data_IF_266737412760
#
_entry.id   IF_266737412760
#
_cell.length_a   1.000
_cell.length_b   1.000
_cell.length_c   1.000
_cell.angle_alpha   90.00
_cell.angle_beta   90.00
_cell.angle_gamma   90.00
#
_symmetry.space_group_name_H-M   'P 1'
#
loop_
_entity.id
_entity.type
_entity.pdbx_description
1 polymer ?
#
# COMPACT_ATOMS: atom_id res chain seq x y z
N UNK A 1 -10.18 35.56 0.62
CA UNK A 1 -10.30 34.80 1.40
C UNK A 1 -9.99 33.07 1.26
N UNK A 2 -8.97 32.79 2.20
CA UNK A 2 -8.16 31.70 2.23
C UNK A 2 -9.57 30.19 2.55
N UNK A 3 -9.36 29.60 1.15
CA UNK A 3 -10.62 28.33 1.52
C UNK A 3 -9.95 27.40 2.14
N UNK A 4 -10.12 27.23 3.59
CA UNK A 4 -9.75 26.13 4.30
C UNK A 4 -10.32 24.62 3.26
N UNK A 5 -9.04 24.10 3.29
CA UNK A 5 -8.94 22.79 2.62
C UNK A 5 -9.87 21.75 3.10
N UNK A 6 -10.79 21.56 1.96
CA UNK A 6 -12.22 20.52 2.64
C UNK A 6 -11.40 18.89 2.68
N UNK A 7 -11.60 18.77 3.68
CA UNK A 7 -11.40 17.34 4.10
C UNK A 7 -11.99 16.49 3.34
N UNK A 8 -11.69 15.50 3.07
CA UNK A 8 -12.19 14.82 2.00
C UNK A 8 -12.73 13.50 2.30
N UNK A 9 -13.95 12.65 2.79
CA UNK A 9 -13.32 11.52 3.54
C UNK A 9 -13.50 10.30 2.56
N UNK A 10 -12.68 9.24 3.00
CA UNK A 10 -13.32 7.78 2.98
C UNK A 10 -14.20 7.03 3.70
N UNK A 11 -15.08 6.56 2.82
CA UNK A 11 -16.03 5.36 3.17
C UNK A 11 -16.10 4.87 3.19
N UNK A 12 -16.15 4.03 4.41
CA UNK A 12 -15.73 2.17 4.24
C UNK A 12 -17.27 1.58 4.62
N UNK A 13 -17.87 0.67 3.93
CA UNK A 13 -19.30 0.14 4.09
C UNK A 13 -18.68 -1.58 4.14
N UNK A 14 -18.66 -1.83 5.41
CA UNK A 14 -18.65 -2.79 6.18
C UNK A 14 -19.98 -3.44 6.60
N UNK A 15 -20.82 -4.49 6.08
CA UNK A 15 -21.74 -5.13 6.05
C UNK A 15 -22.73 -5.19 5.20
N UNK A 16 -23.41 -6.63 5.44
CA UNK A 16 -23.97 -7.36 4.67
C UNK A 16 -25.21 -6.65 4.35
N UNK A 17 -26.05 -6.41 3.15
CA UNK A 17 -27.23 -5.82 3.39
C UNK A 17 -27.06 -4.31 2.37
N UNK A 18 -26.25 -3.59 2.80
CA UNK A 18 -25.84 -2.27 2.48
C UNK A 18 -26.29 -2.03 1.38
N UNK A 19 -26.57 -0.57 0.79
CA UNK A 19 -27.19 -0.13 -0.40
C UNK A 19 -26.57 1.31 -0.66
N UNK A 20 -25.95 1.66 -1.70
CA UNK A 20 -25.22 2.68 -2.28
C UNK A 20 -26.27 3.34 -3.12
N UNK A 21 -26.44 4.63 -3.17
CA UNK A 21 -27.54 5.05 -4.31
C UNK A 21 -27.60 6.17 -4.36
N UNK A 22 -27.79 6.70 -5.46
CA UNK A 22 -27.59 8.54 -5.80
C UNK A 22 -29.03 9.20 -5.55
N UNK A 23 -28.84 10.52 -4.87
CA UNK A 23 -29.69 11.07 -4.78
C UNK A 23 -29.19 13.11 -5.07
N UNK A 24 -29.95 13.21 -6.68
CA UNK A 24 -28.88 14.61 -6.69
C UNK A 24 -27.38 14.34 -7.44
N UNK A 25 -26.54 15.52 -6.19
CA UNK A 25 -25.14 15.03 -6.05
C UNK A 25 -24.50 14.61 -4.92
N UNK A 26 -25.63 13.67 -4.15
CA UNK A 26 -25.30 13.53 -3.11
C UNK A 26 -25.57 11.44 -3.06
N UNK A 27 -24.48 11.02 -2.51
CA UNK A 27 -24.60 9.28 -2.30
C UNK A 27 -25.50 9.15 -1.22
N UNK A 28 -26.60 7.97 -0.74
CA UNK A 28 -27.32 7.98 0.18
C UNK A 28 -27.02 6.13 0.44
N UNK A 29 -26.21 6.20 1.52
CA UNK A 29 -25.73 5.10 1.79
C UNK A 29 -26.95 4.36 3.24
N UNK A 30 -27.76 3.10 2.92
CA UNK A 30 -28.67 2.55 3.35
C UNK A 30 -28.44 1.32 4.01
N UNK A 31 -28.24 0.91 5.17
CA UNK A 31 -27.43 -0.28 5.97
C UNK A 31 -28.71 -0.05 7.10
N UNK A 32 -29.59 -1.43 7.02
CA UNK A 32 -29.57 -2.28 8.13
C UNK A 32 -31.21 -1.39 8.60
N UNK A 33 -31.68 -0.03 7.81
CA UNK A 33 -32.66 0.65 7.59
C UNK A 33 -32.03 2.03 8.32
N UNK A 34 -30.65 1.95 8.68
CA UNK A 34 -29.89 4.02 8.80
C UNK A 34 -29.34 4.14 7.76
N UNK A 35 -30.10 5.35 7.25
CA UNK A 35 -29.91 6.10 6.29
C UNK A 35 -28.73 7.44 6.19
N UNK A 36 -27.26 7.30 5.34
CA UNK A 36 -26.41 8.39 5.30
C UNK A 36 -26.76 9.22 4.45
N UNK A 37 -26.31 10.04 4.08
CA UNK A 37 -26.43 10.80 2.97
C UNK A 37 -25.08 11.94 3.11
N UNK A 38 -24.39 11.56 1.70
CA UNK A 38 -22.98 12.31 1.59
C UNK A 38 -23.18 13.25 0.35
N UNK A 39 -22.17 13.92 0.33
CA UNK A 39 -22.21 15.32 -0.65
C UNK A 39 -21.17 14.55 -1.40
N UNK A 40 -21.48 14.57 -2.73
CA UNK A 40 -20.45 13.93 -3.70
C UNK A 40 -18.84 14.64 -3.67
N UNK A 41 -18.77 15.87 -3.43
CA UNK A 41 -18.23 16.67 -3.35
C UNK A 41 -17.32 17.10 -2.23
N UNK A 42 -17.62 15.79 -0.95
CA UNK A 42 -17.30 15.67 0.47
C UNK A 42 -16.28 14.42 0.23
N UNK A 43 -16.22 13.35 -0.75
CA UNK A 43 -16.15 12.23 -0.51
C UNK A 43 -15.09 11.63 -1.78
N UNK A 44 -13.99 11.19 -0.95
CA UNK A 44 -12.59 10.92 -1.83
C UNK A 44 -12.98 9.06 -2.73
N UNK A 45 -13.45 8.35 -1.93
CA UNK A 45 -13.57 7.26 -2.15
C UNK A 45 -14.57 6.23 -1.36
N UNK A 46 -15.16 5.28 -2.15
CA UNK A 46 -16.22 3.89 -1.16
C UNK A 46 -15.55 3.09 -0.81
N UNK A 47 -15.05 2.16 0.26
CA UNK A 47 -14.12 1.02 0.43
C UNK A 47 -15.04 0.17 0.99
N UNK A 48 -15.66 -1.12 0.00
CA UNK A 48 -16.42 -1.70 0.50
C UNK A 48 -15.74 -3.40 0.68
N UNK A 49 -16.08 -3.71 1.36
CA UNK A 49 -16.36 -5.64 1.82
C UNK A 49 -17.46 -6.02 1.87
N UNK A 50 -17.28 -7.31 1.87
CA UNK A 50 -19.08 -7.84 1.78
C UNK A 50 -19.26 -7.57 0.86
N UNK A 51 -21.37 -7.95 0.99
CA UNK A 51 -22.20 -7.83 -0.01
C UNK A 51 -22.99 -6.27 -0.18
N UNK A 52 -22.32 -5.65 -1.00
CA UNK A 52 -23.20 -4.11 -0.88
C UNK A 52 -23.48 -4.18 -2.16
N UNK A 53 -24.86 -3.54 -2.35
CA UNK A 53 -25.82 -3.11 -3.30
C UNK A 53 -25.12 -1.86 -3.63
N UNK A 54 -25.10 -1.68 -4.73
CA UNK A 54 -24.85 -0.49 -5.82
C UNK A 54 -25.63 0.09 -7.35
N UNK A 55 -26.21 1.13 -6.98
CA UNK A 55 -27.00 1.41 -8.07
C UNK A 55 -26.10 2.42 -9.21
N UNK A 56 -26.61 1.72 -10.82
CA UNK A 56 -25.64 2.80 -11.83
C UNK A 56 -25.78 4.00 -11.61
N UNK A 57 -26.81 4.90 -11.06
CA UNK A 57 -26.94 6.11 -10.89
C UNK A 57 -25.41 6.73 -9.88
N UNK A 58 -24.83 5.76 -8.75
CA UNK A 58 -24.40 5.99 -7.76
C UNK A 58 -22.82 5.52 -8.91
N UNK A 59 -22.85 4.72 -9.30
CA UNK A 59 -21.20 4.37 -10.19
C UNK A 59 -21.22 5.69 -11.52
N UNK A 60 -22.29 6.21 -11.88
CA UNK A 60 -22.04 7.07 -12.84
C UNK A 60 -21.58 8.60 -12.07
N UNK A 61 -22.22 8.91 -10.96
CA UNK A 61 -22.04 10.37 -9.88
C UNK A 61 -20.45 10.12 -9.92
N UNK A 62 -20.24 8.33 -9.04
CA UNK A 62 -18.55 8.84 -8.67
C UNK A 62 -17.39 8.78 -9.57
N UNK A 63 -17.83 8.09 -11.08
CA UNK A 63 -16.93 8.25 -12.09
C UNK A 63 -16.98 10.12 -12.56
N UNK A 64 -17.89 10.30 -12.74
CA UNK A 64 -18.13 12.01 -13.01
C UNK A 64 -17.41 13.50 -12.33
N UNK A 65 -17.47 12.28 -10.46
CA UNK A 65 -16.57 13.07 -9.82
C UNK A 65 -15.34 12.58 -9.19
N UNK A 66 -14.61 11.81 -10.56
CA UNK A 66 -13.58 11.15 -9.88
C UNK A 66 -13.51 10.58 -8.39
N UNK A 67 -14.64 10.07 -7.78
CA UNK A 67 -14.45 9.67 -6.69
C UNK A 67 -14.58 7.54 -7.08
N UNK A 68 -13.76 7.14 -6.46
CA UNK A 68 -13.13 6.05 -6.31
C UNK A 68 -13.62 5.22 -5.46
N UNK A 69 -14.48 3.95 -6.29
CA UNK A 69 -15.74 2.81 -5.85
C UNK A 69 -14.42 1.44 -5.96
N UNK A 70 -14.28 0.99 -4.92
CA UNK A 70 -13.34 -0.24 -4.64
C UNK A 70 -13.85 -1.38 -3.67
N UNK A 71 -13.67 -2.37 -4.10
CA UNK A 71 -14.51 -3.74 -3.64
C UNK A 71 -13.54 -4.63 -3.31
N UNK A 72 -13.26 -4.69 -1.66
CA UNK A 72 -12.29 -5.59 -0.95
C UNK A 72 -12.68 -6.99 -1.21
N UNK A 73 -11.58 -7.87 -0.92
CA UNK A 73 -11.69 -9.61 -0.68
C UNK A 73 -11.50 -9.25 1.01
N UNK A 74 -11.93 -10.28 1.47
CA UNK A 74 -12.01 -10.99 3.04
C UNK A 74 -10.24 -10.89 3.38
N UNK A 75 -9.51 -10.74 2.65
CA UNK A 75 -7.72 -10.57 2.69
C UNK A 75 -7.39 -9.01 3.01
N UNK A 76 -8.51 -7.97 2.09
CA UNK A 76 -8.44 -6.66 2.26
C UNK A 76 -7.72 -6.78 0.61
N UNK A 77 -7.46 -7.64 -0.35
CA UNK A 77 -7.38 -6.84 -1.33
C UNK A 77 -8.36 -6.74 -2.60
N UNK A 78 -7.88 -5.65 -3.64
CA UNK A 78 -8.88 -4.89 -4.49
C UNK A 78 -9.46 -6.10 -5.33
N UNK A 79 -10.85 -6.18 -5.59
CA UNK A 79 -11.40 -7.25 -6.64
C UNK A 79 -11.94 -6.78 -7.37
N UNK A 80 -12.84 -5.39 -7.57
CA UNK A 80 -13.11 -4.88 -8.47
C UNK A 80 -12.76 -2.98 -8.19
N UNK A 81 -12.89 -2.54 -9.17
CA UNK A 81 -12.91 -0.82 -9.23
C UNK A 81 -13.75 -0.32 -10.09
N UNK A 82 -14.92 0.77 -9.70
CA UNK A 82 -15.29 1.60 -10.56
C UNK A 82 -14.43 2.90 -11.00
N UNK A 83 -14.22 2.87 -12.05
CA UNK A 83 -13.43 3.99 -12.55
C UNK A 83 -14.34 4.49 -14.11
N UNK A 84 -13.83 6.13 -14.45
CA UNK A 84 -14.33 6.48 -15.80
C UNK A 84 -13.53 5.60 -17.19
N UNK A 85 -14.43 5.46 -17.92
CA UNK A 85 -14.11 4.72 -19.40
C UNK A 85 -12.82 5.73 -20.43
N UNK A 86 -12.75 6.80 -19.96
CA UNK A 86 -11.70 7.57 -20.67
C UNK A 86 -10.63 7.81 -19.40
N UNK A 87 -9.46 7.13 -19.41
CA UNK A 87 -8.31 7.12 -18.41
C UNK A 87 -7.50 8.58 -19.31
N UNK A 88 -7.37 9.82 -18.98
CA UNK A 88 -6.25 10.79 -19.45
C UNK A 88 -4.74 9.99 -20.04
N UNK A 89 -4.28 10.55 -21.32
CA UNK A 89 -2.58 10.80 -21.60
C UNK A 89 -1.84 9.27 -21.49
N UNK A 90 -2.50 8.29 -21.71
CA UNK A 90 -1.51 7.70 -21.00
C UNK A 90 -0.80 6.59 -22.27
N UNK A 91 -1.24 6.69 -23.47
CA UNK A 91 -1.01 5.47 -24.46
C UNK A 91 1.10 5.97 -24.50
N UNK A 92 1.35 7.14 -24.51
CA UNK A 92 3.20 7.38 -24.61
C UNK A 92 3.61 6.81 -23.20
N UNK A 93 3.16 7.08 -22.02
CA UNK A 93 3.66 6.41 -20.91
C UNK A 93 3.57 4.90 -20.72
N UNK A 94 2.20 4.37 -21.43
CA UNK A 94 2.56 2.60 -21.21
C UNK A 94 3.64 1.91 -22.47
N UNK A 95 3.20 3.08 -23.84
CA UNK A 95 4.78 2.32 -24.48
C UNK A 95 5.60 2.72 -23.88
N UNK A 96 6.65 3.41 -23.10
CA UNK A 96 7.71 3.53 -22.51
C UNK A 96 7.61 2.54 -21.47
N UNK A 97 6.69 2.19 -21.01
CA UNK A 97 6.86 1.44 -19.81
C UNK A 97 6.44 -0.22 -20.07
N UNK A 98 6.24 -0.56 -21.55
CA UNK A 98 6.57 -1.56 -22.05
C UNK A 98 7.98 -1.96 -22.34
N UNK A 99 8.36 -0.86 -23.16
CA UNK A 99 9.68 -0.80 -24.13
C UNK A 99 10.81 -1.06 -22.86
N UNK A 100 10.71 -0.17 -21.25
CA UNK A 100 11.23 -0.42 -20.07
C UNK A 100 11.45 -1.46 -19.67
N UNK A 101 10.80 -2.64 -19.55
CA UNK A 101 10.51 -3.46 -18.84
C UNK A 101 11.45 -4.87 -18.96
N UNK A 102 12.33 -4.74 -19.73
CA UNK A 102 13.09 -5.64 -20.58
C UNK A 102 14.44 -4.80 -20.82
N UNK A 103 14.77 -3.73 -20.33
CA UNK A 103 15.93 -2.98 -20.42
C UNK A 103 16.46 -2.38 -19.15
N UNK A 104 17.65 -1.69 -19.27
CA UNK A 104 18.22 -1.20 -18.25
C UNK A 104 17.46 -0.20 -17.30
N UNK A 105 16.67 0.38 -17.97
CA UNK A 105 15.82 1.13 -17.68
C UNK A 105 14.35 0.97 -16.36
N UNK A 106 14.10 -0.17 -16.89
CA UNK A 106 13.06 -0.77 -15.81
C UNK A 106 14.28 -1.38 -14.36
N UNK A 107 15.32 -1.84 -15.03
CA UNK A 107 15.84 -2.64 -13.94
C UNK A 107 16.41 -1.68 -12.64
N UNK A 108 16.98 -0.66 -13.24
CA UNK A 108 17.01 0.73 -12.35
C UNK A 108 16.12 0.85 -11.46
N UNK A 109 14.67 1.43 -12.36
CA UNK A 109 13.14 2.00 -11.29
C UNK A 109 13.51 0.63 -10.32
N UNK A 110 13.61 -0.89 -10.75
CA UNK A 110 13.31 -1.91 -9.58
C UNK A 110 14.30 -2.22 -8.77
N UNK A 111 15.48 -1.71 -9.20
CA UNK A 111 16.49 -1.99 -8.24
C UNK A 111 16.60 -1.06 -7.06
N UNK A 112 16.09 0.37 -8.02
CA UNK A 112 16.06 1.78 -6.60
C UNK A 112 14.53 1.47 -5.87
N UNK A 113 13.46 0.56 -6.41
CA UNK A 113 12.45 0.57 -5.66
C UNK A 113 12.91 -0.14 -4.35
N UNK A 114 13.90 -1.34 -4.76
CA UNK A 114 13.88 -2.68 -3.68
C UNK A 114 15.16 -2.36 -2.94
N UNK A 115 15.93 -1.35 -3.46
CA UNK A 115 17.16 -0.80 -2.24
C UNK A 115 15.87 -0.21 -1.44
N UNK A 116 15.21 0.75 -1.69
CA UNK A 116 14.18 1.71 -1.27
C UNK A 116 13.61 0.84 -0.14
N UNK A 117 13.20 -0.52 -0.20
CA UNK A 117 12.11 -1.23 0.44
C UNK A 117 13.25 -1.94 1.50
N UNK A 118 14.36 -2.02 1.04
CA UNK A 118 15.42 -2.52 2.35
C UNK A 118 15.84 -1.95 3.39
N UNK A 119 16.30 -0.35 2.44
CA UNK A 119 16.75 0.48 3.42
C UNK A 119 16.01 0.86 4.73
N UNK A 120 14.67 1.38 4.37
CA UNK A 120 13.39 1.53 4.92
C UNK A 120 12.96 0.58 6.34
N UNK A 121 13.27 -1.37 5.73
CA UNK A 121 13.29 -2.05 6.76
C UNK A 121 14.76 -1.96 7.67
N UNK A 122 15.84 -1.60 7.02
CA UNK A 122 16.87 -0.74 7.86
C UNK A 122 16.61 -0.08 8.72
N UNK A 123 15.96 1.29 8.43
CA UNK A 123 15.69 2.65 9.32
C UNK A 123 14.77 2.15 10.19
N UNK A 124 13.26 1.14 9.89
CA UNK A 124 12.77 0.86 11.39
C UNK A 124 13.19 -0.23 12.11
N UNK A 125 14.22 -0.94 11.61
CA UNK A 125 14.66 -1.63 12.95
C UNK A 125 15.78 -0.88 13.50
N UNK A 126 16.35 -0.10 13.03
CA UNK A 126 17.54 0.99 13.98
C UNK A 126 16.33 1.80 14.90
N UNK A 127 15.70 2.60 13.77
CA UNK A 127 14.57 3.41 15.09
C UNK A 127 13.71 2.61 16.56
N UNK A 128 13.73 1.51 15.95
CA UNK A 128 13.31 0.14 16.83
C UNK A 128 14.34 -0.21 18.05
N UNK A 129 15.29 -0.37 17.35
CA UNK A 129 16.55 -0.15 18.36
C UNK A 129 17.01 0.46 19.58
N UNK A 130 17.07 2.28 19.13
CA UNK A 130 17.74 3.21 19.58
C UNK A 130 15.81 3.47 20.58
N UNK A 131 14.92 3.78 19.71
CA UNK A 131 13.97 3.49 20.80
C UNK A 131 13.75 2.53 22.26
N UNK A 132 14.51 1.34 21.64
CA UNK A 132 14.01 0.58 23.33
C UNK A 132 15.43 -0.18 23.80
N UNK A 133 16.42 0.82 23.27
CA UNK A 133 18.13 0.23 23.37
C UNK A 133 18.86 -0.95 23.79
N UNK A 134 18.06 -1.79 22.43
CA UNK A 134 17.71 -3.01 22.24
C UNK A 134 19.19 -3.64 21.17
N UNK A 135 20.32 -4.12 21.32
CA UNK A 135 21.43 -3.88 20.52
C UNK A 135 20.72 -4.99 19.39
N UNK A 136 20.50 -5.96 19.60
CA UNK A 136 19.98 -7.02 18.59
C UNK A 136 19.28 -6.47 17.12
N UNK A 137 18.24 -5.33 17.61
CA UNK A 137 17.54 -4.23 16.34
C UNK A 137 18.20 -3.83 15.82
N UNK A 138 19.64 -3.13 16.24
CA UNK A 138 20.23 -2.53 15.56
C UNK A 138 21.74 -3.50 14.96
N UNK A 139 22.00 -4.54 15.14
CA UNK A 139 22.66 -5.53 14.46
C UNK A 139 21.75 -5.89 13.41
N UNK A 140 20.60 -6.43 13.48
CA UNK A 140 19.99 -6.63 12.22
C UNK A 140 19.93 -5.46 11.53
N UNK A 141 19.96 -4.22 11.78
CA UNK A 141 19.45 -3.22 11.18
C UNK A 141 20.78 -3.27 10.22
N UNK A 142 21.62 -2.73 11.22
CA UNK A 142 23.18 -2.74 10.02
C UNK A 142 23.28 -4.12 9.20
N UNK A 143 23.02 -5.26 9.60
CA UNK A 143 23.34 -6.45 7.87
C UNK A 143 22.80 -6.21 7.29
N UNK A 144 20.72 -5.79 7.27
CA UNK A 144 19.69 -5.05 6.14
C UNK A 144 20.61 -4.16 5.86
N UNK A 145 21.21 -2.99 6.12
CA UNK A 145 22.01 -1.77 4.86
C UNK A 145 22.95 -2.46 4.40
N UNK A 146 24.09 -3.41 4.81
CA UNK A 146 24.88 -4.10 3.58
C UNK A 146 24.28 -5.01 2.75
N UNK A 147 23.04 -5.20 2.93
CA UNK A 147 22.43 -5.67 1.90
C UNK A 147 21.71 -4.99 0.88
N UNK A 148 21.22 -3.61 0.90
CA UNK A 148 20.91 -2.84 0.32
C UNK A 148 22.46 -2.23 -0.51
N UNK A 149 22.99 -2.19 0.05
CA UNK A 149 24.39 -1.85 -0.62
C UNK A 149 24.67 -2.64 -1.78
N UNK A 150 24.59 -4.20 -1.48
CA UNK A 150 25.06 -5.11 -2.23
C UNK A 150 24.45 -5.27 -3.47
N UNK A 151 22.87 -4.44 -3.69
CA UNK A 151 22.12 -4.29 -4.93
C UNK A 151 23.34 -3.64 -6.60
N UNK A 152 23.30 -4.19 -7.20
CA UNK A 152 24.28 -3.84 -8.35
C UNK A 152 23.57 -2.73 -8.78
N UNK A 153 24.17 -1.42 -9.16
CA UNK A 153 23.70 -0.44 -9.76
C UNK A 153 23.76 -0.40 -11.15
N UNK A 154 23.81 -1.62 -11.93
CA UNK A 154 23.58 -1.49 -13.53
C UNK A 154 23.17 -3.32 -13.64
N UNK A 155 22.46 -3.28 -14.97
CA UNK A 155 22.41 -4.62 -15.18
C UNK A 155 20.93 -4.67 -16.44
N UNK A 156 20.09 -5.80 -16.21
CA UNK A 156 18.98 -5.94 -16.54
C UNK A 156 18.14 -6.94 -16.23
N UNK A 157 17.08 -6.90 -16.34
CA UNK A 157 16.02 -7.89 -15.23
C UNK A 157 16.08 -8.97 -15.58
N UNK A 158 16.38 -9.49 -17.01
CA UNK A 158 17.40 -10.91 -17.12
C UNK A 158 18.25 -11.47 -16.37
N UNK A 159 19.64 -10.44 -16.38
CA UNK A 159 20.81 -10.64 -15.86
C UNK A 159 20.76 -10.65 -14.42
N UNK A 160 19.91 -9.41 -13.79
CA UNK A 160 20.08 -9.52 -12.50
C UNK A 160 19.10 -9.42 -11.69
N UNK A 161 17.61 -9.77 -11.99
CA UNK A 161 16.63 -9.75 -11.34
C UNK A 161 16.82 -11.39 -10.19
N UNK A 162 17.35 -12.42 -10.70
CA UNK A 162 17.63 -13.42 -9.37
C UNK A 162 17.98 -12.41 -8.05
N UNK A 163 19.02 -11.82 -8.35
CA UNK A 163 20.16 -11.79 -7.57
C UNK A 163 19.34 -10.73 -6.31
N UNK A 164 18.19 -9.79 -7.04
CA UNK A 164 17.50 -8.53 -6.69
C UNK A 164 17.23 -9.27 -5.25
N UNK A 165 16.18 -10.31 -6.18
CA UNK A 165 14.95 -10.83 -5.46
C UNK A 165 15.90 -11.87 -4.21
N UNK A 166 16.90 -12.43 -4.72
CA UNK A 166 17.67 -13.02 -3.48
C UNK A 166 18.24 -12.20 -2.34
N UNK A 167 18.51 -11.21 -2.78
CA UNK A 167 18.81 -9.85 -1.90
C UNK A 167 17.61 -9.52 -0.53
N UNK A 168 16.90 -8.79 -1.55
CA UNK A 168 15.44 -8.77 -0.63
C UNK A 168 15.16 -9.98 -0.20
N UNK A 169 15.20 -10.96 -0.54
CA UNK A 169 14.40 -11.89 0.33
C UNK A 169 14.98 -12.65 2.13
N UNK A 170 16.39 -12.57 1.54
CA UNK A 170 17.06 -12.26 2.74
C UNK A 170 16.81 -11.40 3.74
N UNK A 171 16.61 -10.04 3.21
CA UNK A 171 16.66 -8.89 3.83
C UNK A 171 15.57 -8.91 4.42
N UNK A 172 14.30 -9.57 3.81
CA UNK A 172 12.94 -9.52 4.87
C UNK A 172 12.96 -10.78 5.60
N UNK A 173 13.47 -11.83 5.53
CA UNK A 173 13.53 -12.94 6.43
C UNK A 173 14.67 -12.51 8.02
N UNK A 174 15.65 -11.55 7.73
CA UNK A 174 16.34 -10.80 8.75
C UNK A 174 15.62 -9.69 9.43
N UNK A 175 14.80 -8.69 8.93
CA UNK A 175 13.82 -7.95 9.50
C UNK A 175 12.85 -8.84 10.11
N UNK A 176 11.96 -10.05 9.40
CA UNK A 176 11.26 -10.48 10.16
C UNK A 176 11.16 -10.92 11.19
N UNK A 177 12.41 -11.71 11.44
CA UNK A 177 12.78 -12.57 12.51
C UNK A 177 13.05 -11.70 13.62
N UNK A 178 13.75 -10.69 13.37
CA UNK A 178 14.01 -9.53 14.48
C UNK A 178 12.73 -8.72 14.97
N UNK A 179 11.72 -8.87 14.42
CA UNK A 179 10.40 -7.97 14.69
C UNK A 179 10.23 -9.30 15.82
N UNK A 180 10.19 -10.51 16.28
CA UNK A 180 10.27 -11.30 17.53
C UNK A 180 10.28 -10.77 18.78
N UNK A 181 11.88 -9.75 18.34
CA UNK A 181 12.26 -8.84 19.85
C UNK A 181 11.63 -7.77 20.26
N UNK A 182 10.40 -7.62 19.48
CA UNK A 182 9.32 -6.24 19.73
C UNK A 182 7.75 -7.13 19.99
N UNK A 183 7.60 -8.06 19.50
CA UNK A 183 6.03 -8.20 19.30
C UNK A 183 6.12 -9.22 20.06
N UNK A 184 4.65 -9.36 20.99
CA UNK A 184 4.38 -10.38 22.31
C UNK A 184 4.54 -11.97 20.97
N UNK A 185 4.78 -12.66 21.59
CA UNK A 185 4.79 -13.93 21.54
C UNK A 185 3.84 -14.66 20.28
N UNK A 186 2.86 -13.85 21.58
CA UNK A 186 1.38 -14.65 21.35
C UNK A 186 0.73 -14.14 20.12
N UNK A 187 0.98 -13.23 19.85
CA UNK A 187 0.78 -12.74 18.47
C UNK A 187 1.49 -12.50 17.27
N UNK A 188 2.74 -13.22 17.61
CA UNK A 188 3.96 -13.51 16.44
C UNK A 188 5.00 -14.39 16.36
N UNK A 189 4.64 -15.33 15.63
CA UNK A 189 5.70 -16.90 15.34
C UNK A 189 6.99 -16.75 15.03
N UNK A 190 7.53 -15.28 14.62
CA UNK A 190 8.64 -14.45 14.42
C UNK A 190 9.07 -14.95 12.69
N UNK A 191 8.41 -15.44 12.20
CA UNK A 191 8.29 -15.46 10.66
C UNK A 191 6.87 -14.33 9.79
N UNK A 192 7.41 -14.56 8.56
CA UNK A 192 6.22 -13.91 7.43
C UNK A 192 5.59 -14.92 7.09
N UNK A 193 4.19 -14.58 7.34
CA UNK A 193 3.06 -15.63 6.33
C UNK A 193 1.90 -15.14 5.69
N UNK A 194 1.71 -15.45 4.14
CA UNK A 194 0.95 -14.56 3.66
C UNK A 194 -0.56 -15.40 3.85
N UNK A 195 -0.56 -16.27 3.08
CA UNK A 195 -1.94 -17.07 2.43
C UNK A 195 -1.44 -18.32 2.96
N UNK A 196 -2.03 -19.17 3.90
CA UNK A 196 -2.80 -18.15 4.67
C UNK A 196 -1.49 -17.43 6.25
N UNK A 197 -2.10 -16.52 6.47
CA UNK A 197 -1.37 -15.94 7.66
C UNK A 197 -1.60 -17.34 9.15
N UNK A 198 -0.63 -17.42 9.81
CA UNK A 198 -0.41 -18.17 10.69
C UNK A 198 -0.47 -17.68 12.20
N UNK A 199 -0.48 -16.52 12.06
CA UNK A 199 -0.59 -15.77 13.23
C UNK A 199 -1.45 -14.36 13.64
N UNK A 200 -2.19 -13.68 14.29
CA UNK A 200 -2.89 -12.41 14.58
C UNK A 200 -1.81 -11.59 13.69
N UNK A 201 -0.47 -11.21 13.72
CA UNK A 201 0.12 -9.84 13.55
C UNK A 201 0.30 -10.19 11.69
N UNK A 202 0.51 -11.30 11.48
CA UNK A 202 0.35 -11.43 9.42
C UNK A 202 -0.71 -11.45 8.98
N UNK A 203 -2.29 -11.74 10.12
CA UNK A 203 -3.35 -11.54 9.51
C UNK A 203 -3.34 -9.76 9.64
N UNK A 204 -3.22 -9.17 10.44
CA UNK A 204 -3.28 -8.04 10.31
C UNK A 204 -2.03 -7.15 8.98
N UNK A 205 -1.15 -7.59 8.80
CA UNK A 205 -0.17 -7.44 8.33
C UNK A 205 -0.74 -7.76 6.42
N UNK A 206 -0.94 -8.95 6.32
CA UNK A 206 -1.88 -8.99 5.29
C UNK A 206 -3.17 -8.38 4.96
N UNK A 207 -4.02 -7.97 5.90
CA UNK A 207 -5.33 -7.18 5.32
C UNK A 207 -4.86 -5.84 5.14
N UNK A 208 -3.91 -4.66 6.09
CA UNK A 208 -3.07 -3.79 5.80
C UNK A 208 -2.46 -3.25 4.27
N UNK A 209 -1.30 -4.36 4.41
CA UNK A 209 -1.08 -4.70 2.50
C UNK A 209 -1.81 -4.37 1.51
N UNK A 210 -3.48 -5.07 1.88
CA UNK A 210 -4.06 -5.02 1.03
C UNK A 210 -5.04 -3.73 0.49
N UNK A 211 -5.08 -3.03 1.86
CA UNK A 211 -5.46 -1.47 1.56
C UNK A 211 -4.36 -0.41 0.59
N UNK A 212 -2.96 -0.41 1.19
CA UNK A 212 -2.01 -0.18 0.82
C UNK A 212 -2.03 -0.59 -0.99
N UNK A 213 -1.85 -1.77 -1.20
CA UNK A 213 -1.99 -2.11 -2.57
C UNK A 213 -2.97 -1.16 -3.36
N UNK A 214 -4.49 -1.32 -2.72
CA UNK A 214 -5.33 -0.35 -3.27
C UNK A 214 -4.95 0.84 -3.82
N UNK A 215 -4.14 1.86 -2.85
CA UNK A 215 -3.79 3.00 -2.89
C UNK A 215 -2.88 3.10 -3.98
N UNK A 216 -1.67 2.51 -4.25
CA UNK A 216 -0.83 2.59 -4.67
C UNK A 216 -0.90 1.87 -6.15
N UNK A 217 -1.98 1.29 -6.64
CA UNK A 217 -2.68 0.90 -7.76
C UNK A 217 -3.91 2.01 -8.33
N UNK A 218 -4.26 2.59 -7.61
CA UNK A 218 -4.88 3.94 -7.78
C UNK A 218 -3.89 4.83 -8.11
N UNK A 219 -2.79 5.40 -7.47
CA UNK A 219 -2.10 6.18 -7.64
C UNK A 219 -1.38 5.79 -8.95
N UNK A 220 -1.09 4.54 -9.37
CA UNK A 220 -0.01 4.14 -11.11
C UNK A 220 -1.36 4.09 -11.61
N UNK A 221 -2.78 4.00 -11.88
CA UNK A 221 -3.73 4.60 -13.23
C UNK A 221 -3.88 6.07 -12.93
N UNK A 222 -3.88 6.87 -12.24
CA UNK A 222 -4.19 8.47 -11.73
C UNK A 222 -2.63 8.99 -12.86
N UNK A 223 -1.85 8.06 -12.68
CA UNK A 223 -0.31 8.84 -13.23
C UNK A 223 -0.11 8.19 -14.98
N UNK A 224 -1.42 7.52 -15.27
CA UNK A 224 -1.32 6.97 -16.73
C UNK A 224 -0.87 5.71 -16.66
N UNK A 225 0.19 5.06 -15.55
CA UNK A 225 0.66 3.91 -15.82
C UNK A 225 -0.22 2.73 -15.57
N UNK A 226 0.95 1.90 -16.33
CA UNK A 226 0.05 0.13 -16.23
C UNK A 226 0.36 -0.61 -15.43
N UNK A 227 -0.72 -0.84 -14.55
CA UNK A 227 -0.94 -1.64 -12.93
C UNK A 227 -0.29 -3.16 -13.86
N UNK A 228 -0.26 -3.81 -14.67
CA UNK A 228 -0.08 -5.36 -15.40
C UNK A 228 1.51 -5.25 -15.41
N UNK A 229 2.34 -4.38 -16.44
CA UNK A 229 3.30 -4.12 -16.80
C UNK A 229 4.68 -3.68 -15.80
N UNK A 230 4.92 -5.18 -15.13
CA UNK A 230 5.81 -5.42 -13.98
C UNK A 230 7.49 -4.81 -14.42
N UNK A 231 8.22 -4.60 -13.51
CA UNK A 231 9.85 -5.01 -13.93
C UNK A 231 10.27 -5.93 -13.46
N UNK A 232 9.96 -6.15 -12.28
CA UNK A 232 10.51 -7.40 -11.01
C UNK A 232 10.12 -8.20 -10.73
N UNK A 233 8.61 -8.26 -10.56
CA UNK A 233 7.67 -9.64 -10.11
C UNK A 233 7.48 -10.00 -11.54
N UNK A 234 7.36 -10.81 -11.99
CA UNK A 234 7.01 -12.14 -12.71
C UNK A 234 5.75 -11.99 -13.36
N UNK A 235 5.57 -11.35 -14.61
CA UNK A 235 4.41 -11.17 -15.21
C UNK A 235 3.67 -12.32 -15.15
N UNK A 236 2.61 -12.75 -14.43
CA UNK A 236 1.47 -13.82 -14.41
C UNK A 236 0.03 -13.22 -15.02
N UNK A 237 -0.14 -14.11 -15.84
CA UNK A 237 -1.82 -13.63 -16.34
C UNK A 237 -2.63 -12.89 -14.99
N UNK A 238 -3.57 -12.04 -15.32
CA UNK A 238 -3.86 -11.41 -14.41
C UNK A 238 -3.16 -10.88 -12.87
N UNK A 239 -1.58 -10.87 -13.00
CA UNK A 239 -1.05 -10.43 -11.96
C UNK A 239 -0.75 -9.16 -12.26
N UNK A 240 -1.13 -7.93 -11.54
CA UNK A 240 -0.73 -6.40 -11.47
C UNK A 240 0.77 -6.44 -11.02
N UNK A 241 1.62 -6.93 -11.76
CA UNK A 241 2.78 -6.77 -11.51
C UNK A 241 3.51 -5.67 -11.04
N UNK A 242 3.43 -4.76 -11.36
CA UNK A 242 3.72 -3.31 -11.43
C UNK A 242 3.29 -2.48 -10.15
N UNK A 243 2.13 -2.86 -9.48
CA UNK A 243 1.79 -2.33 -8.27
C UNK A 243 2.54 -3.49 -7.18
N UNK A 244 2.71 -4.36 -7.38
CA UNK A 244 3.64 -5.17 -6.57
C UNK A 244 5.46 -4.57 -6.56
N UNK A 245 5.61 -3.72 -7.25
CA UNK A 245 7.41 -3.28 -7.83
C UNK A 245 7.13 -1.62 -6.80
N UNK A 246 5.96 -1.27 -6.67
CA UNK A 246 6.00 0.25 -6.67
C UNK A 246 5.77 -0.11 -4.41
N UNK A 247 4.59 -0.66 -4.60
CA UNK A 247 4.29 -1.04 -3.13
C UNK A 247 4.96 -1.21 -2.23
N UNK A 248 6.26 -1.92 -2.50
CA UNK A 248 7.52 -2.13 -1.80
C UNK A 248 8.33 -1.34 -1.48
N UNK A 249 8.44 0.21 -1.48
CA UNK A 249 9.05 1.05 -1.27
C UNK A 249 8.04 1.48 0.22
N UNK A 250 6.70 1.22 0.20
CA UNK A 250 6.10 2.09 1.04
C UNK A 250 5.18 1.39 2.48
N UNK A 251 5.59 -0.31 1.92
CA UNK A 251 5.16 -1.28 3.22
C UNK A 251 5.80 -1.02 4.71
N UNK A 252 6.85 -0.76 4.99
CA UNK A 252 7.92 0.04 6.57
C UNK A 252 7.01 1.15 6.75
N UNK A 253 6.91 2.31 5.90
CA UNK A 253 6.44 3.37 6.63
C UNK A 253 5.02 3.50 6.68
N UNK A 254 4.24 2.60 5.69
CA UNK A 254 2.59 2.85 5.81
C UNK A 254 2.57 1.86 6.77
N UNK A 255 2.14 0.70 6.62
CA UNK A 255 1.49 -0.68 7.47
C UNK A 255 2.75 -1.29 8.44
N UNK A 256 4.13 -1.67 8.55
CA UNK A 256 4.53 -2.32 9.19
C UNK A 256 4.79 -1.80 10.31
N UNK A 257 4.86 -0.62 10.64
CA UNK A 257 5.13 0.63 11.44
C UNK A 257 4.05 1.06 12.33
N UNK A 258 2.69 0.85 11.74
CA UNK A 258 1.33 1.46 11.91
C UNK A 258 1.01 -0.34 13.14
N UNK A 259 1.25 -1.18 11.97
CA UNK A 259 0.82 -2.69 13.03
C UNK A 259 1.43 -2.82 14.12
N UNK A 260 3.09 -2.61 13.53
CA UNK A 260 3.69 -2.79 15.31
C UNK A 260 3.33 -1.90 16.41
N UNK A 261 3.27 -0.84 16.10
CA UNK A 261 2.91 0.07 17.11
C UNK A 261 1.17 -0.62 17.59
N UNK A 262 0.24 -1.23 16.67
CA UNK A 262 -0.83 -1.59 17.52
C UNK A 262 -0.45 -2.91 18.30
N UNK A 263 0.61 -3.99 17.76
CA UNK A 263 0.65 -4.87 18.82
C UNK A 263 1.38 -4.64 19.96
N UNK A 264 2.32 -3.51 19.83
CA UNK A 264 3.31 -3.28 21.02
C UNK A 264 1.98 -2.55 22.25
N UNK A 265 0.93 -1.98 21.71
CA UNK A 265 0.09 -1.35 22.27
C UNK A 265 -1.06 -2.09 22.94
N UNK A 266 -1.13 -3.14 22.67
CA UNK A 266 -2.15 -4.57 23.03
C UNK A 266 -3.07 -3.93 22.26
N UNK A 267 -3.50 -3.27 21.15
CA UNK A 267 -4.40 -3.43 20.04
C UNK A 267 -4.84 -4.23 19.16
N UNK A 268 -4.36 -5.84 19.79
CA UNK A 268 -4.29 -6.29 19.03
C UNK A 268 -4.84 -7.92 19.67
N UNK A 269 -5.79 -8.52 19.56
CA UNK A 269 -5.96 -9.62 19.96
C UNK A 269 -6.21 -11.04 19.36
N UNK A 270 -6.22 -12.28 19.59
CA UNK A 270 -6.40 -13.17 19.03
C UNK A 270 -8.24 -13.18 18.21
N UNK A 271 -9.17 -12.72 18.99
CA UNK A 271 -10.63 -13.06 18.47
C UNK A 271 -10.97 -11.73 17.28
N UNK A 272 -9.81 -11.24 17.11
CA UNK A 272 -9.51 -10.36 15.82
C UNK A 272 -9.61 -10.85 14.73
N UNK A 273 -9.72 -12.12 14.54
CA UNK A 273 -9.56 -13.44 13.80
C UNK A 273 -10.42 -14.11 13.69
N UNK A 274 -10.75 -15.06 12.72
CA UNK A 274 -11.60 -16.26 12.42
C UNK A 274 -10.68 -17.35 12.46
N UNK A 275 -10.92 -18.61 12.78
CA UNK A 275 -10.27 -19.82 12.81
C UNK A 275 -8.60 -19.66 11.53
N UNK A 276 -9.39 -19.16 10.73
CA UNK A 276 -8.51 -18.98 9.45
C UNK A 276 -7.47 -17.98 8.99
N UNK A 277 -7.41 -16.83 10.19
CA UNK A 277 -6.68 -16.08 10.04
C UNK A 277 -6.96 -14.65 9.53
N UNK A 278 -8.15 -15.02 8.98
CA UNK A 278 -8.85 -13.66 8.63
C UNK A 278 -9.48 -12.52 9.40
N UNK A 279 -9.30 -11.22 9.43
CA UNK A 279 -9.23 -10.16 10.26
C UNK A 279 -10.94 -10.37 9.95
N UNK A 280 -11.96 -9.92 11.03
CA UNK A 280 -13.02 -10.24 11.52
C UNK A 280 -13.48 -8.85 11.97
N UNK A 281 -15.10 -8.60 11.85
CA UNK A 281 -15.47 -7.65 13.43
C UNK A 281 -14.59 -6.35 13.64
N UNK A 282 -14.67 -6.37 14.62
CA UNK A 282 -13.56 -4.73 15.54
C UNK A 282 -12.30 -5.21 14.62
N UNK A 283 -11.28 -6.45 14.51
CA UNK A 283 -10.07 -6.72 14.11
C UNK A 283 -10.02 -5.81 12.86
N UNK A 284 -11.19 -6.17 11.70
CA UNK A 284 -11.16 -5.26 10.22
C UNK A 284 -11.32 -3.82 10.42
N UNK A 285 -12.77 -3.56 11.64
CA UNK A 285 -12.49 -2.23 11.45
C UNK A 285 -11.33 -1.26 12.07
N UNK A 286 -10.41 -1.87 13.00
CA UNK A 286 -9.09 -1.23 13.67
C UNK A 286 -8.10 -1.38 12.65
N UNK A 287 -8.17 -2.20 11.36
CA UNK A 287 -7.07 -2.40 10.55
C UNK A 287 -7.29 -1.18 9.55
N UNK A 288 -8.67 -1.31 9.29
CA UNK A 288 -8.88 -0.31 8.07
C UNK A 288 -8.68 1.37 8.59
N UNK A 289 -9.38 1.43 10.18
CA UNK A 289 -8.92 2.57 10.26
C UNK A 289 -7.77 3.33 10.60
N UNK A 290 -6.84 2.11 10.87
CA UNK A 290 -5.47 2.87 10.66
C UNK A 290 -4.55 2.33 10.09
N UNK A 291 -5.24 1.91 9.21
CA UNK A 291 -3.98 2.25 7.75
C UNK A 291 -4.76 3.47 6.90
N UNK A 292 -6.47 3.81 6.96
CA UNK A 292 -6.38 5.13 6.12
C UNK A 292 -6.09 6.48 6.86
N UNK A 293 -6.07 6.56 8.38
CA UNK A 293 -5.56 7.64 8.95
C UNK A 293 -3.92 7.61 8.93
N UNK A 294 -3.25 6.91 9.08
CA UNK A 294 -1.31 6.50 8.80
C UNK A 294 -1.37 7.13 7.11
N UNK A 295 -2.70 6.80 6.06
CA UNK A 295 -2.10 7.61 4.62
C UNK A 295 -2.33 8.83 4.81
N UNK A 296 -3.23 8.89 5.57
CA UNK A 296 -3.46 10.47 5.69
C UNK A 296 -2.73 11.66 6.37
N UNK A 297 -1.87 10.90 7.25
CA UNK A 297 -1.40 11.40 8.08
C UNK A 297 0.30 12.35 7.61
N UNK A 298 0.09 13.75 7.88
CA UNK A 298 0.69 14.60 7.98
C UNK A 298 2.31 13.95 8.37
N UNK A 299 3.44 14.13 7.84
CA UNK A 299 4.77 14.07 7.83
C UNK A 299 5.56 14.90 7.17
N UNK A 300 7.22 15.06 7.71
CA UNK A 300 7.96 15.58 6.75
C UNK A 300 8.38 14.54 6.28
N UNK A 301 8.62 14.51 4.58
CA UNK A 301 8.74 14.01 3.75
C UNK A 301 9.72 14.57 3.05
N UNK A 302 11.10 14.48 2.77
CA UNK A 302 11.65 15.04 1.73
C UNK A 302 12.17 16.47 2.24
N UNK A 303 12.28 16.83 3.58
CA UNK A 303 11.88 18.30 3.80
C UNK A 303 10.92 19.14 3.50
N UNK A 304 9.17 18.31 2.94
CA UNK A 304 8.04 18.71 2.46
C UNK A 304 7.22 18.23 4.04
N UNK A 305 6.08 18.85 4.68
CA UNK A 305 4.85 18.48 5.27
C UNK A 305 3.87 17.72 4.33
N UNK A 306 3.87 16.55 4.12
CA UNK A 306 2.81 16.14 3.08
C UNK A 306 2.14 14.45 3.64
N UNK A 307 1.42 14.15 3.05
CA UNK A 307 0.75 12.85 3.52
C UNK A 307 1.63 11.40 2.64
N UNK A 308 1.21 10.71 2.92
CA UNK A 308 1.97 9.34 2.30
C UNK A 308 0.97 9.08 1.47
N UNK A 309 0.13 9.42 1.46
CA UNK A 309 -1.18 9.06 0.35
C UNK A 309 -0.75 10.17 -0.46
N UNK A 310 0.04 11.81 -0.41
CA UNK A 310 0.24 12.37 -1.78
C UNK A 310 1.25 11.51 -2.13
N UNK A 311 2.44 11.13 -1.21
CA UNK A 311 3.70 10.91 -1.65
C UNK A 311 3.49 9.73 -2.57
N UNK A 312 2.90 8.71 -2.64
CA UNK A 312 2.57 7.68 -3.28
C UNK A 312 2.25 8.10 -4.92
N UNK A 313 0.93 8.74 -4.74
CA UNK A 313 1.15 9.72 -6.08
C UNK A 313 1.97 10.38 -6.70
N UNK A 314 2.76 11.01 -5.80
CA UNK A 314 3.57 11.76 -6.46
C UNK A 314 4.96 10.92 -6.71
N UNK A 315 5.37 10.20 -6.45
CA UNK A 315 5.99 8.50 -6.41
C UNK A 315 5.84 7.96 -8.40
N UNK A 316 4.56 7.62 -7.92
CA UNK A 316 4.01 7.35 -8.84
C UNK A 316 4.02 8.43 -10.42
N UNK A 317 3.98 9.46 -10.15
CA UNK A 317 4.27 10.44 -11.27
C UNK A 317 5.91 10.68 -11.43
N UNK A 318 6.29 10.69 -10.62
CA UNK A 318 8.29 10.89 -10.96
C UNK A 318 9.04 9.55 -11.61
N UNK A 319 7.95 8.42 -12.18
CA UNK A 319 8.11 7.19 -12.46
C UNK A 319 7.71 7.17 -13.88
N UNK A 320 6.43 8.56 -14.06
CA UNK A 320 6.29 8.57 -16.06
C UNK A 320 6.84 9.69 -16.03
N UNK A 321 7.88 10.78 -15.06
CA UNK A 321 8.33 11.79 -15.27
C UNK A 321 10.32 10.43 -16.36
N UNK A 322 10.37 10.06 -15.57
CA UNK A 322 11.85 9.19 -15.70
C UNK A 322 11.11 8.18 -17.03
N UNK A 323 10.10 7.50 -17.36
CA UNK A 323 9.76 6.70 -18.29
C UNK A 323 9.65 8.02 -19.97
N UNK A 324 9.41 9.14 -20.03
CA UNK A 324 9.21 9.78 -20.35
C UNK A 324 9.86 10.98 -21.21
N UNK A 325 10.56 11.52 -19.66
CA UNK A 325 11.17 12.27 -20.25
C UNK A 325 12.84 12.43 -20.11
N UNK A 326 13.47 10.95 -19.26
CA UNK A 326 14.69 10.63 -18.91
C UNK A 326 14.83 11.14 -17.26
N UNK A 327 14.39 11.69 -16.81
CA UNK A 327 14.38 12.09 -15.96
C UNK A 327 15.12 11.16 -13.99
N UNK A 328 15.64 12.00 -13.44
CA UNK A 328 16.12 11.28 -12.53
C UNK A 328 14.78 10.40 -11.40
N UNK A 329 14.80 9.21 -11.34
CA UNK A 329 13.61 8.86 -10.24
C UNK A 329 14.48 8.42 -8.91
N UNK A 330 13.54 9.69 -8.06
CA UNK A 330 14.61 9.00 -6.62
C UNK A 330 13.02 8.37 -5.58
N UNK A 331 14.01 6.97 -5.24
CA UNK A 331 13.06 6.18 -4.41
C UNK A 331 12.49 6.39 -3.38
N UNK A 332 11.37 6.16 -2.74
CA UNK A 332 10.54 6.40 -1.44
C UNK A 332 11.64 6.19 -0.41
N UNK A 333 12.32 6.76 0.47
CA UNK A 333 13.26 6.47 1.60
C UNK A 333 12.60 7.19 2.75
N UNK A 334 11.89 6.42 3.98
CA UNK A 334 11.57 7.05 4.94
C UNK A 334 12.57 6.79 6.22
N UNK A 335 12.86 8.36 6.91
CA UNK A 335 13.93 8.11 8.57
C UNK A 335 12.99 8.52 9.42
N UNK A 336 12.70 7.63 10.06
CA UNK A 336 12.42 7.76 11.53
C UNK A 336 13.36 8.88 12.12
N UNK A 337 12.63 9.96 13.03
CA UNK A 337 13.51 10.47 13.65
C UNK A 337 13.49 9.86 15.05
#
# INVERSE_FOLDING_TARGET
>A
MSTMPVSLMDIVVNGYGASLRKKGNRFVLDHGGEVQEFSADMVRQFILSDSVSITSGAMKLAAEKGIDIVVLSRSGMPVCRVYPCEPCGTVTTRKNQLAAASTAAGYLLSAAMVSAKVTNMANLLAALGKSRNNHDLRSAAEEIGRLADAIPPEGTPSMQGALIRGIEGRASRVYFAALSLVIPPDLYRGRRSQHPAEDVFNAYLNYCYGILYNEVEKACILAGLDPYIGFLHAERYGKRSFVYDVIEQFRQPVVDRMVITLAVRGRMQREDTDERWYLVGEGRRKAIASTLQRLDEERVIGGRTTSFRSAILENARSIVNYLNEGAVFEPFVYRWG
#
